data_IF_730028484919
#
_entry.id   IF_730028484919
#
_cell.length_a   1.000
_cell.length_b   1.000
_cell.length_c   1.000
_cell.angle_alpha   90.00
_cell.angle_beta   90.00
_cell.angle_gamma   90.00
#
_symmetry.space_group_name_H-M   'P 1'
#
loop_
_entity.id
_entity.type
_entity.pdbx_description
1 polymer ?
#
# COMPACT_ATOMS: atom_id res chain seq x y z
N UNK A 1 -4.15 16.25 -1.98
CA UNK A 1 -2.89 15.60 -2.75
C UNK A 1 -2.81 14.62 -2.82
N UNK A 2 -2.70 13.43 -4.23
CA UNK A 2 -2.48 12.23 -4.00
C UNK A 2 -0.89 12.74 -5.32
N UNK A 3 0.22 11.84 -4.39
CA UNK A 3 1.60 12.23 -5.06
C UNK A 3 1.70 11.54 -6.39
N UNK A 4 2.72 11.43 -7.35
CA UNK A 4 2.90 10.50 -8.42
C UNK A 4 3.52 9.12 -7.63
N UNK A 5 3.28 7.89 -8.18
CA UNK A 5 3.49 6.76 -7.46
C UNK A 5 3.33 6.17 -6.10
N UNK A 6 2.41 6.56 -5.77
CA UNK A 6 1.45 6.55 -4.27
C UNK A 6 1.02 4.78 -3.95
N UNK A 7 1.08 3.90 -5.01
CA UNK A 7 1.27 3.00 -5.16
C UNK A 7 2.29 2.17 -4.25
N UNK A 8 3.67 2.82 -4.80
CA UNK A 8 4.70 2.56 -4.12
C UNK A 8 5.02 2.90 -2.44
N UNK A 9 4.03 3.21 -2.05
CA UNK A 9 4.05 3.74 -0.54
C UNK A 9 3.05 3.03 0.33
N UNK A 10 3.58 1.79 0.97
CA UNK A 10 2.51 1.44 1.88
C UNK A 10 1.21 2.36 2.57
N UNK A 11 2.04 3.12 3.08
CA UNK A 11 1.43 4.36 4.23
C UNK A 11 -0.13 4.53 3.41
N UNK A 12 0.07 5.69 2.22
CA UNK A 12 -0.57 6.17 1.15
C UNK A 12 -1.59 4.58 1.08
N UNK A 13 -1.05 3.80 0.41
CA UNK A 13 -2.19 2.94 0.30
C UNK A 13 -3.18 2.23 0.76
N UNK A 14 -2.40 2.40 2.32
CA UNK A 14 -3.36 1.67 3.35
C UNK A 14 -4.36 2.82 3.68
N UNK A 15 -3.91 4.17 3.82
CA UNK A 15 -5.48 5.22 4.02
C UNK A 15 -5.97 5.31 2.94
N UNK A 16 -5.66 5.43 1.45
CA UNK A 16 -6.49 4.93 0.60
C UNK A 16 -7.66 4.24 0.45
N UNK A 17 -7.08 3.05 0.32
CA UNK A 17 -7.99 1.55 0.71
C UNK A 17 -9.04 1.56 1.56
N UNK A 18 -8.59 2.68 2.84
CA UNK A 18 -9.37 2.37 4.20
C UNK A 18 -10.41 3.56 3.83
N UNK A 19 -10.27 4.96 2.86
CA UNK A 19 -11.23 5.83 2.65
C UNK A 19 -12.20 5.00 1.93
N UNK A 20 -11.49 4.39 0.52
CA UNK A 20 -12.50 4.08 -0.69
C UNK A 20 -13.50 2.83 -0.14
N UNK A 21 -12.63 1.59 1.05
CA UNK A 21 -13.73 1.17 2.13
C UNK A 21 -14.72 1.63 2.74
N UNK A 22 -14.13 3.05 3.61
CA UNK A 22 -15.24 3.76 4.29
C UNK A 22 -16.29 4.01 3.49
N UNK A 23 -16.33 4.67 1.70
CA UNK A 23 -16.95 4.82 0.97
C UNK A 23 -17.81 4.13 0.45
N UNK A 24 -17.46 3.35 0.16
CA UNK A 24 -18.50 1.79 -0.18
C UNK A 24 -19.64 1.77 0.64
N UNK A 25 -19.08 1.37 2.19
CA UNK A 25 -20.07 0.74 3.12
C UNK A 25 -20.57 2.56 3.25
N UNK A 26 -20.01 3.53 3.83
CA UNK A 26 -21.35 4.74 3.38
C UNK A 26 -22.51 4.91 2.19
N UNK A 27 -22.24 5.05 1.25
CA UNK A 27 -23.22 4.85 0.03
C UNK A 27 -23.42 3.10 -0.35
N UNK A 28 -23.75 2.20 0.74
CA UNK A 28 -24.19 0.86 0.50
C UNK A 28 -26.05 0.87 0.29
N UNK A 29 -26.65 0.51 -0.06
CA UNK A 29 -28.31 0.87 -0.17
C UNK A 29 -28.92 0.57 1.18
N UNK A 30 -28.22 -0.49 1.84
CA UNK A 30 -28.81 -0.64 3.06
C UNK A 30 -28.42 -0.30 4.63
N UNK A 31 -27.01 1.03 4.18
CA UNK A 31 -27.47 1.94 5.19
C UNK A 31 -28.18 3.28 5.41
N UNK A 32 -27.87 3.53 6.75
CA UNK A 32 -28.55 4.59 6.96
C UNK A 32 -28.06 6.14 6.36
N UNK A 33 -29.19 6.78 6.25
CA UNK A 33 -29.24 7.95 4.67
C UNK A 33 -28.27 9.12 5.61
N UNK A 34 -27.83 9.03 6.93
CA UNK A 34 -26.92 10.14 7.02
C UNK A 34 -25.40 9.36 7.64
N UNK A 35 -25.16 8.36 6.56
CA UNK A 35 -24.00 7.77 6.48
C UNK A 35 -22.92 8.13 5.52
N UNK A 36 -23.44 8.96 4.67
CA UNK A 36 -22.64 9.68 3.49
C UNK A 36 -22.18 11.26 4.58
N UNK A 37 -23.28 11.45 5.53
CA UNK A 37 -22.68 12.33 6.27
C UNK A 37 -21.59 12.09 7.31
N UNK A 38 -21.36 11.25 7.59
CA UNK A 38 -20.66 10.40 8.48
C UNK A 38 -19.60 10.47 8.04
N UNK A 39 -19.31 10.26 6.17
CA UNK A 39 -18.30 9.82 5.38
C UNK A 39 -17.47 11.04 5.49
N UNK A 40 -18.03 12.18 4.89
CA UNK A 40 -17.47 13.74 5.40
C UNK A 40 -17.18 14.03 6.66
N UNK A 41 -17.59 13.78 7.16
CA UNK A 41 -16.87 14.19 8.41
C UNK A 41 -15.03 13.37 9.08
N UNK A 42 -15.28 12.20 8.57
CA UNK A 42 -14.25 11.31 8.56
C UNK A 42 -13.42 11.62 7.51
N UNK A 43 -13.59 11.89 6.60
CA UNK A 43 -12.62 12.12 5.75
C UNK A 43 -11.98 13.96 5.70
N UNK A 44 -12.67 14.21 5.97
CA UNK A 44 -11.60 15.67 6.95
C UNK A 44 -10.57 15.47 7.64
N UNK A 45 -11.08 14.59 8.75
CA UNK A 45 -9.71 13.99 9.31
C UNK A 45 -8.48 13.03 8.40
N UNK A 46 -9.11 12.46 7.68
CA UNK A 46 -8.40 11.55 6.90
C UNK A 46 -7.85 12.53 5.93
N UNK A 47 -8.03 13.87 5.34
CA UNK A 47 -7.70 14.61 4.50
C UNK A 47 -6.03 15.35 5.57
N UNK A 48 -5.69 15.17 6.82
CA UNK A 48 -4.98 15.62 7.43
C UNK A 48 -3.52 14.97 7.52
N UNK A 49 -4.21 13.18 8.10
CA UNK A 49 -3.12 12.40 7.92
C UNK A 49 -2.54 12.42 6.25
N UNK A 50 -3.54 12.56 5.47
CA UNK A 50 -2.72 11.91 4.07
C UNK A 50 -1.67 13.10 4.10
N UNK A 51 -1.85 14.62 4.38
CA UNK A 51 -0.62 15.24 3.95
C UNK A 51 0.30 15.11 4.95
N UNK A 52 0.30 14.01 6.09
CA UNK A 52 1.59 14.01 7.19
C UNK A 52 2.40 12.46 6.03
N UNK A 53 1.56 11.70 5.60
CA UNK A 53 2.13 10.64 5.02
C UNK A 53 3.04 11.21 3.55
N UNK A 54 2.19 12.21 2.53
CA UNK A 54 2.74 12.72 1.74
C UNK A 54 3.78 13.66 1.94
N UNK A 55 3.56 14.33 2.94
CA UNK A 55 4.79 15.04 3.26
C UNK A 55 6.01 14.09 3.93
N UNK A 56 6.15 12.94 4.53
CA UNK A 56 6.73 12.06 4.92
C UNK A 56 7.56 10.94 3.82
N UNK A 57 6.97 10.33 2.98
CA UNK A 57 6.69 9.77 1.32
C UNK A 57 7.37 10.25 0.87
N UNK A 58 8.68 9.63 0.38
CA UNK A 58 9.49 10.20 -0.82
C UNK A 58 9.45 10.89 -2.16
N UNK A 59 8.27 10.29 -1.95
CA UNK A 59 7.72 11.19 -3.30
C UNK A 59 7.26 12.71 -4.19
N UNK A 60 8.30 13.08 -5.36
CA UNK A 60 8.64 14.09 -5.78
C UNK A 60 7.33 14.19 -7.52
N UNK A 61 7.78 15.60 -8.03
CA UNK A 61 7.19 15.06 -9.13
C UNK A 61 7.46 14.49 -10.46
N UNK A 62 9.12 14.70 -9.96
CA UNK A 62 9.42 13.67 -10.74
C UNK A 62 10.35 12.43 -10.48
N UNK A 63 10.58 12.35 -9.37
CA UNK A 63 11.43 11.27 -8.88
C UNK A 63 10.38 10.61 -7.24
N UNK A 64 10.90 9.41 -7.04
CA UNK A 64 10.52 8.72 -5.95
C UNK A 64 11.19 7.93 -5.26
N UNK A 65 11.20 7.89 -3.97
CA UNK A 65 12.43 7.19 -3.33
C UNK A 65 11.69 6.32 -2.20
N UNK A 66 11.37 5.41 -1.42
CA UNK A 66 10.81 4.31 -0.71
C UNK A 66 11.19 5.62 0.82
N UNK A 67 9.85 5.14 1.62
CA UNK A 67 9.45 5.64 2.85
C UNK A 67 10.75 5.38 4.08
N UNK A 68 11.38 6.52 4.58
CA UNK A 68 12.81 6.01 5.49
C UNK A 68 12.11 5.62 6.46
N UNK A 69 12.75 4.16 6.50
CA UNK A 69 12.59 3.30 8.19
C UNK A 69 13.41 4.57 9.22
N UNK A 70 12.90 4.31 10.76
CA UNK A 70 14.10 5.07 11.37
C UNK A 70 14.30 3.87 11.80
N UNK A 71 16.42 3.81 12.35
CA UNK A 71 16.77 3.43 12.80
C UNK A 71 16.89 3.13 14.43
N UNK A 72 16.44 2.37 14.91
CA UNK A 72 16.13 2.08 16.99
C UNK A 72 17.69 1.99 17.39
N UNK A 73 17.67 2.34 18.63
CA UNK A 73 19.31 2.12 18.98
C UNK A 73 19.57 0.33 18.79
N UNK A 74 20.43 0.22 18.85
CA UNK A 74 21.37 -1.29 18.43
C UNK A 74 20.93 -2.02 17.41
N UNK A 75 19.92 -1.34 16.33
CA UNK A 75 19.51 -2.13 14.84
C UNK A 75 20.91 -1.35 13.82
N UNK A 76 21.16 -2.26 12.91
CA UNK A 76 22.12 -1.82 12.05
C UNK A 76 21.33 -0.64 11.05
N UNK A 77 21.37 0.45 10.38
CA UNK A 77 21.29 1.35 9.86
C UNK A 77 21.02 0.47 8.37
N UNK A 78 19.63 0.50 7.86
CA UNK A 78 19.50 -0.05 6.36
C UNK A 78 19.87 0.53 5.39
N UNK A 79 20.69 0.32 4.41
CA UNK A 79 21.38 0.62 3.21
C UNK A 79 20.30 2.16 2.74
N UNK A 80 20.69 3.36 2.44
CA UNK A 80 20.26 4.67 2.23
C UNK A 80 19.62 3.83 0.54
N UNK A 81 18.30 3.94 0.66
CA UNK A 81 17.12 3.79 -0.73
C UNK A 81 17.40 4.93 -1.70
N UNK A 82 17.92 4.51 -3.51
CA UNK A 82 18.12 5.63 -4.17
C UNK A 82 16.92 6.19 -4.62
N UNK A 83 17.09 7.56 -4.98
CA UNK A 83 15.87 8.40 -5.72
C UNK A 83 16.09 7.59 -7.24
N UNK A 84 14.81 7.01 -7.62
CA UNK A 84 14.57 6.61 -8.90
C UNK A 84 14.07 7.67 -9.86
N UNK A 85 13.55 8.22 -11.34
CA UNK A 85 13.20 9.00 -12.08
C UNK A 85 11.66 8.43 -12.39
N UNK A 86 10.59 9.26 -12.20
CA UNK A 86 9.73 8.69 -12.59
C UNK A 86 9.16 9.16 -14.29
N UNK A 87 9.27 7.87 -14.51
CA UNK A 87 9.49 7.90 -16.34
C UNK A 87 7.67 7.85 -17.20
N UNK A 88 7.06 6.79 -16.92
CA UNK A 88 5.78 6.41 -16.94
C UNK A 88 4.98 5.94 -15.72
N UNK A 89 4.36 6.76 -15.50
CA UNK A 89 3.20 6.39 -14.16
C UNK A 89 2.47 5.26 -14.43
N UNK A 90 1.95 4.71 -15.44
CA UNK A 90 0.76 4.41 -15.98
C UNK A 90 1.60 2.90 -15.68
N UNK A 91 2.63 2.63 -16.77
CA UNK A 91 3.49 1.91 -16.65
C UNK A 91 4.01 1.10 -15.88
N UNK A 92 3.79 1.70 -14.83
CA UNK A 92 5.05 1.61 -13.55
C UNK A 92 4.20 0.75 -12.36
N UNK A 93 2.67 1.79 -12.69
CA UNK A 93 1.84 0.98 -12.09
C UNK A 93 0.92 -0.27 -12.15
N UNK A 94 1.06 -0.60 -13.97
CA UNK A 94 0.50 -1.84 -14.26
C UNK A 94 1.57 -3.20 -13.96
N UNK A 95 2.90 -2.50 -14.36
CA UNK A 95 4.27 -3.80 -13.58
C UNK A 95 4.23 -4.22 -12.43
N UNK A 96 3.98 -2.95 -10.94
CA UNK A 96 3.43 -3.19 -9.67
C UNK A 96 2.61 -4.15 -9.60
N UNK A 97 1.39 -4.02 -9.99
CA UNK A 97 0.56 -4.76 -9.89
C UNK A 97 0.89 -6.19 -10.20
N UNK A 98 1.21 -6.19 -11.61
CA UNK A 98 1.24 -7.49 -12.42
C UNK A 98 2.69 -8.30 -11.59
N UNK A 99 3.52 -7.65 -10.87
CA UNK A 99 4.37 -8.43 -10.16
C UNK A 99 3.82 -8.56 -8.49
N UNK A 100 3.00 -7.73 -8.49
CA UNK A 100 2.21 -7.99 -7.10
C UNK A 100 1.54 -9.32 -7.14
N UNK A 101 0.50 -9.52 -8.03
CA UNK A 101 -0.16 -11.22 -8.40
C UNK A 101 0.64 -12.11 -8.73
N UNK A 102 2.04 -11.94 -9.28
CA UNK A 102 2.57 -12.96 -9.43
C UNK A 102 3.18 -13.50 -8.48
N UNK A 103 3.89 -12.63 -7.91
CA UNK A 103 4.27 -12.82 -6.22
C UNK A 103 3.48 -13.81 -5.33
N UNK A 104 1.85 -13.53 -5.50
CA UNK A 104 0.86 -14.07 -4.89
C UNK A 104 0.77 -15.43 -5.10
N UNK A 105 0.85 -15.40 -6.63
CA UNK A 105 0.80 -16.89 -6.87
C UNK A 105 1.90 -17.59 -6.90
N UNK A 106 3.07 -17.26 -6.77
CA UNK A 106 3.98 -18.13 -6.38
C UNK A 106 3.82 -18.56 -5.11
N UNK A 107 3.55 -17.55 -4.17
CA UNK A 107 3.56 -18.29 -2.88
C UNK A 107 1.83 -19.86 -2.83
N UNK A 108 1.16 -18.80 -3.55
CA UNK A 108 0.01 -20.21 -3.41
C UNK A 108 0.34 -21.45 -3.93
N UNK A 109 0.88 -21.41 -4.97
CA UNK A 109 1.59 -22.57 -5.62
C UNK A 109 2.68 -23.09 -4.87
N UNK A 110 3.45 -22.65 -4.13
CA UNK A 110 4.69 -23.52 -3.29
C UNK A 110 3.53 -23.91 -1.95
N UNK A 111 2.78 -23.40 -1.62
CA UNK A 111 1.56 -23.42 -0.08
C UNK A 111 1.17 -25.28 -0.51
N UNK A 112 0.14 -25.05 -1.45
CA UNK A 112 -0.66 -26.17 -2.34
C UNK A 112 0.84 -27.24 -2.86
N UNK A 113 2.38 -27.10 -3.03
CA UNK A 113 3.11 -28.08 -3.64
C UNK A 113 3.47 -28.55 -2.13
N UNK A 114 3.91 -28.08 -0.92
CA UNK A 114 4.05 -28.51 0.00
C UNK A 114 3.02 -29.24 0.37
N UNK A 115 1.39 -29.21 0.76
CA UNK A 115 0.42 -30.00 1.09
C UNK A 115 0.78 -31.41 0.21
N UNK A 116 0.96 -31.16 -1.03
CA UNK A 116 0.97 -32.98 -1.65
C UNK A 116 2.14 -33.28 -1.74
N UNK A 117 3.25 -33.26 -0.78
CA UNK A 117 4.13 -33.78 -0.61
C UNK A 117 4.62 -34.11 1.01
N UNK A 118 3.93 -34.80 1.80
CA UNK A 118 3.75 -35.06 3.30
C UNK A 118 5.20 -35.79 3.41
N UNK A 119 5.89 -34.75 4.78
CA UNK A 119 7.30 -35.19 5.07
C UNK A 119 7.15 -36.66 5.62
N UNK A 120 8.43 -37.71 4.81
CA UNK A 120 8.89 -38.92 4.93
C UNK A 120 8.93 -38.81 6.56
N UNK A 121 7.80 -39.43 6.93
CA UNK A 121 8.08 -39.77 8.39
C UNK A 121 9.58 -41.01 8.48
N UNK A 122 10.44 -40.64 9.45
CA UNK A 122 11.32 -40.99 9.07
C UNK A 122 11.29 -42.25 10.24
N UNK A 123 11.63 -43.53 9.86
CA UNK A 123 10.88 -44.77 10.43
C UNK A 123 12.18 -45.26 11.78
#
# INVERSE_FOLDING_TARGET
>A
MIPPYWHRHPELVWELSALHLHWLCAYDPNQNGSAPLGWHRDFADVRLRLRDWVATSGTRLDRDRPTRQATWPGEEAPTPSEESMITDREADFVEFVVDDVQRRQAAEDEFYRSLGNPPLEES
#
